data_IF_460128300709
#
_entry.id   IF_460128300709
#
_cell.length_a   1.000
_cell.length_b   1.000
_cell.length_c   1.000
_cell.angle_alpha   90.00
_cell.angle_beta   90.00
_cell.angle_gamma   90.00
#
_symmetry.space_group_name_H-M   'P 1'
#
loop_
_entity.id
_entity.type
_entity.pdbx_description
1 polymer ?
#
# COMPACT_ATOMS: atom_id res chain seq x y z
N UNK A 1 8.74 -17.71 -6.73
CA UNK A 1 7.39 -17.59 -6.34
C UNK A 1 7.62 -16.33 -7.73
N UNK A 2 6.17 -16.63 -8.78
CA UNK A 2 5.66 -16.26 -10.00
C UNK A 2 5.73 -14.28 -10.22
N UNK A 3 5.20 -14.24 -9.06
CA UNK A 3 4.64 -12.65 -8.92
C UNK A 3 5.43 -11.67 -9.83
N UNK A 4 4.52 -11.28 -10.60
CA UNK A 4 5.08 -9.87 -10.58
C UNK A 4 4.97 -8.44 -9.87
N UNK A 5 4.35 -8.11 -9.73
CA UNK A 5 3.63 -7.02 -8.71
C UNK A 5 3.87 -7.77 -7.13
N UNK A 6 4.67 -7.03 -6.56
CA UNK A 6 4.65 -6.78 -5.05
C UNK A 6 4.19 -5.75 -4.17
N UNK A 7 3.85 -5.93 -4.16
CA UNK A 7 2.58 -4.45 -2.31
C UNK A 7 2.96 -5.04 -1.18
N UNK A 8 3.84 -4.20 -0.12
CA UNK A 8 3.78 -4.10 1.01
C UNK A 8 2.55 -3.69 1.56
N UNK A 9 2.72 -3.93 3.21
CA UNK A 9 2.45 -3.37 4.04
C UNK A 9 2.47 -1.44 4.00
N UNK A 10 1.14 -0.61 4.66
CA UNK A 10 2.13 0.67 5.20
C UNK A 10 3.23 0.78 6.00
N UNK A 11 4.30 1.77 5.50
CA UNK A 11 5.50 1.67 6.31
C UNK A 11 5.79 -0.06 6.67
N UNK A 12 5.71 -0.19 6.06
CA UNK A 12 6.76 -2.15 6.18
C UNK A 12 8.28 -2.06 6.59
N UNK A 13 8.78 -0.93 6.03
CA UNK A 13 10.37 -0.88 6.72
C UNK A 13 10.80 -0.32 8.38
N UNK A 14 9.36 -0.02 8.58
CA UNK A 14 10.09 0.65 9.94
C UNK A 14 9.04 0.36 11.61
N UNK A 15 7.57 -0.21 10.78
CA UNK A 15 6.69 -0.09 11.74
C UNK A 15 5.34 1.20 11.66
N UNK A 16 4.16 1.30 12.35
CA UNK A 16 3.65 2.48 12.05
C UNK A 16 3.99 3.04 13.07
N UNK A 17 4.33 2.70 14.47
CA UNK A 17 4.33 3.54 15.85
C UNK A 17 6.19 3.92 16.02
N UNK A 18 6.57 3.54 14.27
CA UNK A 18 8.59 4.12 14.70
C UNK A 18 9.10 4.92 15.44
N UNK A 19 7.85 6.32 15.37
CA UNK A 19 8.18 7.48 15.35
C UNK A 19 8.51 7.72 17.23
N UNK A 20 7.84 7.00 17.86
CA UNK A 20 7.42 7.09 19.29
C UNK A 20 9.15 6.12 19.97
N UNK A 21 8.95 5.43 18.72
CA UNK A 21 10.01 4.67 19.66
C UNK A 21 11.62 5.22 19.14
N UNK A 22 11.69 5.46 17.91
CA UNK A 22 13.23 6.01 17.36
C UNK A 22 13.13 7.20 17.09
N UNK A 23 12.12 8.21 17.42
CA UNK A 23 12.31 9.18 16.47
C UNK A 23 12.06 9.28 15.27
N UNK A 24 11.98 10.99 14.53
CA UNK A 24 12.01 10.97 12.81
C UNK A 24 12.56 11.24 12.09
N UNK A 25 14.29 11.71 13.10
CA UNK A 25 14.92 12.43 12.53
C UNK A 25 16.54 11.67 11.90
N UNK A 26 15.98 10.13 11.65
CA UNK A 26 16.73 9.29 11.13
C UNK A 26 16.20 9.01 9.74
N UNK A 27 14.99 9.13 9.42
CA UNK A 27 14.56 9.75 7.86
C UNK A 27 15.22 10.40 7.08
N UNK A 28 15.88 9.72 5.50
CA UNK A 28 16.50 10.29 4.43
C UNK A 28 15.57 10.62 3.67
N UNK A 29 16.00 11.83 2.49
CA UNK A 29 15.47 12.17 1.35
C UNK A 29 16.08 10.38 0.86
N UNK A 30 14.87 10.39 -0.28
CA UNK A 30 14.51 9.22 -1.52
C UNK A 30 14.89 9.57 -2.51
N UNK A 31 16.30 8.73 -3.41
CA UNK A 31 16.90 7.15 -2.88
C UNK A 31 18.44 7.55 -1.76
N UNK A 32 17.71 7.27 -0.90
CA UNK A 32 19.08 7.18 0.13
C UNK A 32 19.73 5.29 -0.08
N UNK A 33 21.27 5.28 -0.04
CA UNK A 33 21.44 3.79 -0.27
C UNK A 33 20.79 2.48 0.31
N UNK A 34 20.15 2.70 1.66
CA UNK A 34 19.09 1.72 1.54
C UNK A 34 18.07 1.90 0.34
N UNK A 35 17.54 2.44 -0.05
CA UNK A 35 16.79 1.96 -0.93
C UNK A 35 17.21 1.78 -2.38
N UNK A 36 18.63 2.52 -2.84
CA UNK A 36 19.39 1.85 -3.71
C UNK A 36 19.44 0.35 -3.65
N UNK A 37 19.83 -0.18 -2.48
CA UNK A 37 20.22 -1.68 -2.20
C UNK A 37 18.89 -2.24 -2.59
N UNK A 38 17.47 -1.66 -2.10
CA UNK A 38 16.45 -2.77 -2.66
C UNK A 38 16.15 -1.86 -3.98
N UNK A 39 16.38 -1.11 -4.84
CA UNK A 39 16.37 -0.65 -5.92
C UNK A 39 16.93 -1.68 -6.57
N UNK A 40 18.02 -2.08 -6.43
CA UNK A 40 18.65 -3.27 -6.94
C UNK A 40 18.65 -4.77 -7.35
N UNK A 41 17.88 -4.86 -5.55
CA UNK A 41 17.32 -5.79 -5.64
C UNK A 41 16.06 -6.69 -6.49
N UNK A 42 14.87 -5.36 -6.76
CA UNK A 42 14.11 -5.00 -7.32
C UNK A 42 14.76 -5.64 -8.77
N UNK A 43 15.84 -4.78 -9.56
CA UNK A 43 16.15 -5.03 -10.73
C UNK A 43 16.37 -6.64 -10.90
N UNK A 44 16.90 -6.93 -9.91
CA UNK A 44 17.54 -8.51 -10.00
C UNK A 44 16.58 -9.35 -10.18
N UNK A 45 15.51 -9.19 -9.48
CA UNK A 45 14.11 -9.87 -9.54
C UNK A 45 13.31 -9.85 -10.81
N UNK A 46 13.63 -8.87 -11.52
CA UNK A 46 13.01 -8.15 -12.69
C UNK A 46 11.02 -8.11 -12.10
N UNK A 47 11.04 -7.23 -11.25
CA UNK A 47 9.80 -7.08 -10.54
C UNK A 47 9.67 -5.79 -10.31
N UNK A 48 8.19 -5.14 -10.13
CA UNK A 48 7.56 -3.97 -9.30
C UNK A 48 7.05 -4.16 -8.23
N UNK A 49 7.34 -3.39 -7.38
CA UNK A 49 7.57 -3.19 -6.19
C UNK A 49 6.94 -2.02 -5.75
N UNK A 50 5.53 -1.66 -5.08
CA UNK A 50 4.90 -0.81 -4.15
C UNK A 50 5.55 -0.75 -2.43
N UNK A 51 6.66 -0.27 -2.34
CA UNK A 51 7.15 -0.06 -0.88
C UNK A 51 6.62 0.85 -0.03
N UNK A 52 6.11 0.64 1.19
CA UNK A 52 5.57 1.55 2.01
C UNK A 52 6.81 1.94 2.95
N UNK A 53 7.24 3.44 2.80
CA UNK A 53 8.63 3.47 3.44
C UNK A 53 8.44 5.19 3.38
N UNK A 54 8.99 5.82 4.57
CA UNK A 54 9.49 7.07 5.42
C UNK A 54 10.30 7.85 4.41
N UNK A 55 9.97 9.04 4.18
CA UNK A 55 10.61 10.01 3.46
C UNK A 55 11.19 11.31 3.90
N UNK A 56 12.07 11.64 3.69
CA UNK A 56 12.06 13.54 3.62
C UNK A 56 12.36 14.78 3.00
N UNK A 57 11.76 15.59 2.90
CA UNK A 57 11.98 16.84 1.41
C UNK A 57 11.79 18.01 2.62
N UNK A 58 13.62 18.33 2.28
CA UNK A 58 13.83 19.68 3.13
C UNK A 58 13.60 19.23 4.55
N UNK A 59 13.03 19.83 5.12
CA UNK A 59 12.35 19.73 6.80
C UNK A 59 11.18 19.16 6.80
N UNK A 60 10.76 18.77 6.09
CA UNK A 60 9.17 17.80 5.80
C UNK A 60 9.36 16.57 6.07
N UNK A 61 8.29 15.52 6.91
CA UNK A 61 8.37 14.42 6.38
C UNK A 61 7.04 13.72 5.87
N UNK A 62 7.44 12.31 5.33
CA UNK A 62 5.97 11.58 4.38
C UNK A 62 5.73 10.16 4.99
N UNK A 63 4.45 9.62 5.06
CA UNK A 63 4.49 8.36 4.88
C UNK A 63 4.31 8.06 3.52
N UNK A 64 5.02 7.38 2.52
CA UNK A 64 4.64 7.44 1.04
C UNK A 64 5.03 5.51 0.34
N UNK A 65 4.86 5.80 -0.58
CA UNK A 65 4.28 4.47 -1.38
C UNK A 65 5.83 5.03 -2.51
N UNK A 66 6.82 4.27 -2.40
CA UNK A 66 7.54 4.20 -3.75
C UNK A 66 6.91 3.09 -4.80
N UNK A 67 7.08 3.41 -5.79
CA UNK A 67 6.67 2.28 -7.15
C UNK A 67 8.14 2.08 -7.66
N UNK A 68 8.83 0.89 -7.45
CA UNK A 68 10.63 0.53 -8.18
C UNK A 68 9.82 -0.43 -9.62
N UNK A 69 9.83 0.23 -10.67
CA UNK A 69 10.04 -1.30 -11.11
C UNK A 69 10.71 -1.79 -11.89
N UNK A 70 11.07 -2.99 -12.93
CA UNK A 70 11.42 -3.88 -13.32
C UNK A 70 13.21 -3.91 -13.36
N UNK A 71 13.53 -2.67 -13.69
CA UNK A 71 14.52 -1.91 -14.35
C UNK A 71 15.56 -1.51 -12.82
N UNK A 72 14.56 -1.54 -12.00
CA UNK A 72 15.18 -1.07 -10.62
C UNK A 72 15.19 0.51 -10.17
N UNK A 73 14.36 1.37 -11.23
CA UNK A 73 14.13 2.69 -11.07
C UNK A 73 12.97 2.82 -10.56
N UNK A 74 12.71 4.19 -9.66
CA UNK A 74 11.87 4.65 -9.17
C UNK A 74 10.84 5.35 -10.01
N UNK A 75 10.06 4.96 -10.61
CA UNK A 75 8.83 5.11 -11.43
C UNK A 75 7.93 5.82 -10.87
N UNK A 76 7.78 5.95 -9.71
CA UNK A 76 6.37 7.37 -9.08
C UNK A 76 6.69 6.84 -7.29
N UNK A 77 6.35 7.82 -6.87
CA UNK A 77 5.44 8.15 -5.37
C UNK A 77 4.03 8.30 -4.92
N UNK A 78 3.41 7.65 -4.25
CA UNK A 78 2.60 8.83 -3.73
C UNK A 78 2.95 8.70 -1.95
N UNK A 79 2.67 9.77 -1.60
CA UNK A 79 2.33 10.95 0.01
C UNK A 79 0.92 10.26 -0.11
N UNK A 80 0.65 9.70 1.78
CA UNK A 80 -0.16 10.15 2.42
C UNK A 80 -1.14 11.18 2.73
N UNK A 81 -1.96 11.34 2.31
CA UNK A 81 -2.58 12.79 2.07
C UNK A 81 -3.70 12.65 3.26
N UNK A 82 -4.50 11.45 3.19
CA UNK A 82 -5.34 11.69 4.43
C UNK A 82 -4.51 11.41 5.67
N UNK A 83 -3.64 12.02 7.02
CA UNK A 83 -3.33 11.67 8.17
C UNK A 83 -3.98 11.94 8.88
N UNK A 84 -4.59 11.07 9.54
CA UNK A 84 -5.66 11.05 10.70
C UNK A 84 -5.18 10.43 11.96
N UNK A 85 -3.80 10.08 12.53
CA UNK A 85 -3.18 9.19 13.80
C UNK A 85 -2.34 10.12 14.23
N UNK A 86 -2.40 10.05 15.49
CA UNK A 86 -1.42 10.42 16.39
C UNK A 86 0.04 9.52 16.09
N UNK A 87 -0.09 8.40 15.89
CA UNK A 87 1.25 7.47 15.22
C UNK A 87 2.12 8.35 14.21
N UNK A 88 0.83 9.04 13.24
CA UNK A 88 1.56 9.32 11.85
C UNK A 88 1.19 11.46 12.08
N UNK A 89 1.57 11.91 13.42
CA UNK A 89 1.70 12.97 13.30
C UNK A 89 3.26 13.65 13.12
N UNK A 90 4.10 12.66 13.10
CA UNK A 90 5.73 12.94 12.45
C UNK A 90 5.37 13.26 11.29
N UNK A 91 4.57 13.16 10.64
CA UNK A 91 4.91 13.07 8.96
C UNK A 91 3.50 14.57 8.69
N UNK A 92 3.76 14.83 7.10
CA UNK A 92 3.34 16.01 6.90
C UNK A 92 2.13 15.19 5.26
N UNK A 93 0.75 15.90 5.24
CA UNK A 93 0.12 15.18 3.90
C UNK A 93 1.27 15.89 2.82
N UNK A 94 0.66 14.93 1.76
CA UNK A 94 0.98 14.96 0.67
C UNK A 94 0.21 16.40 -0.28
N UNK A 95 0.54 16.22 -1.71
CA UNK A 95 -0.44 17.47 -1.87
C UNK A 95 -0.25 16.74 -3.39
N UNK A 96 -0.09 16.70 -3.90
CA UNK A 96 -0.54 15.45 -5.14
C UNK A 96 -1.21 14.23 -4.88
N UNK A 97 -2.46 14.09 -5.77
CA UNK A 97 -3.15 13.36 -6.59
C UNK A 97 -3.10 12.63 -8.13
N UNK A 98 -2.16 12.01 -7.98
CA UNK A 98 -2.17 11.23 -9.48
C UNK A 98 -1.97 9.83 -9.39
N UNK A 99 -2.18 9.26 -10.91
CA UNK A 99 -1.96 7.64 -10.51
C UNK A 99 -0.35 7.55 -11.39
N UNK A 100 0.37 6.43 -11.14
CA UNK A 100 1.88 5.80 -11.48
C UNK A 100 1.48 4.94 -12.49
N UNK A 101 2.43 5.49 -13.30
CA UNK A 101 2.53 4.36 -14.73
C UNK A 101 3.21 3.42 -14.39
N UNK A 102 2.81 1.90 -14.24
CA UNK A 102 3.20 0.36 -13.78
C UNK A 102 2.55 0.06 -15.44
N UNK A 103 3.99 -0.02 -16.22
CA UNK A 103 3.88 -1.15 -17.40
C UNK A 103 2.86 -1.23 -17.53
N UNK A 104 2.55 -0.01 -18.18
CA UNK A 104 1.32 0.35 -18.97
C UNK A 104 -0.08 0.85 -18.27
N UNK A 105 -0.22 0.27 -17.37
CA UNK A 105 -1.37 0.66 -16.47
C UNK A 105 -1.07 1.61 -15.57
N UNK A 106 -1.83 2.58 -15.16
CA UNK A 106 -2.09 3.57 -14.21
C UNK A 106 -2.78 3.02 -13.07
N UNK A 107 -1.49 3.57 -12.03
CA UNK A 107 -2.27 3.00 -11.23
C UNK A 107 -2.76 3.84 -9.55
N UNK A 108 -3.29 4.25 -9.11
CA UNK A 108 -3.55 5.07 -8.13
C UNK A 108 -3.13 4.48 -6.71
N UNK A 109 -3.10 5.32 -5.71
CA UNK A 109 -2.57 4.54 -4.72
C UNK A 109 -3.50 5.57 -3.59
N UNK A 110 -3.53 4.29 -2.90
CA UNK A 110 -4.25 5.13 -1.42
C UNK A 110 -3.37 4.23 -0.47
N UNK A 111 -3.08 5.12 0.60
CA UNK A 111 -2.27 4.66 2.01
C UNK A 111 -3.16 4.62 2.97
N UNK A 112 -3.73 3.14 3.64
CA UNK A 112 -4.74 3.40 4.41
C UNK A 112 -5.93 4.22 4.36
N UNK A 113 -5.86 5.33 5.59
CA UNK A 113 -6.62 5.87 6.27
C UNK A 113 -7.17 7.13 4.75
N UNK A 114 -6.20 7.07 3.69
CA UNK A 114 -6.36 7.72 2.28
C UNK A 114 -8.06 7.45 1.68
N UNK A 115 -8.28 6.12 2.29
CA UNK A 115 -9.49 5.25 1.71
C UNK A 115 -10.33 6.05 2.48
N UNK A 116 -10.77 6.87 3.54
CA UNK A 116 -11.79 6.98 4.74
C UNK A 116 -12.97 8.23 3.75
N UNK A 117 -11.98 8.61 2.90
CA UNK A 117 -12.92 9.46 1.98
C UNK A 117 -13.57 9.26 -0.03
N UNK A 118 -14.16 9.47 -0.30
CA UNK A 118 -14.56 9.02 -1.44
C UNK A 118 -13.54 9.75 -2.77
N UNK A 119 -13.18 11.32 -2.23
CA UNK A 119 -12.31 12.29 -2.77
C UNK A 119 -11.01 12.19 -3.43
N UNK A 120 -10.47 11.51 -2.72
CA UNK A 120 -9.20 10.73 -3.12
C UNK A 120 -9.16 9.84 -4.05
N UNK A 121 -9.70 8.61 -4.55
CA UNK A 121 -10.37 7.59 -5.49
C UNK A 121 -10.96 8.35 -6.51
N UNK A 122 -11.83 8.72 -6.08
CA UNK A 122 -12.71 9.51 -7.67
C UNK A 122 -11.59 10.97 -8.27
N UNK A 123 -10.94 11.35 -7.50
CA UNK A 123 -9.78 12.39 -8.00
C UNK A 123 -8.43 11.29 -8.96
N UNK A 124 -8.27 10.36 -8.88
CA UNK A 124 -7.27 8.79 -8.97
C UNK A 124 -8.06 9.21 -10.24
N UNK A 125 -9.46 8.25 -10.29
CA UNK A 125 -10.32 8.03 -11.07
C UNK A 125 -10.50 9.23 -12.58
N UNK A 126 -10.50 10.59 -12.07
CA UNK A 126 -10.41 11.66 -12.76
C UNK A 126 -8.90 11.58 -13.69
N UNK A 127 -8.07 11.42 -12.85
CA UNK A 127 -6.76 11.31 -13.46
C UNK A 127 -6.55 10.30 -14.14
N UNK A 128 -7.23 9.47 -14.63
CA UNK A 128 -7.29 8.01 -15.52
C UNK A 128 -6.97 6.75 -14.90
N UNK A 129 -6.72 6.89 -13.66
CA UNK A 129 -6.49 5.41 -12.94
C UNK A 129 -7.08 4.25 -13.64
N UNK A 130 -6.84 3.27 -13.79
CA UNK A 130 -6.86 2.14 -14.04
C UNK A 130 -7.49 1.07 -12.90
N UNK A 131 -6.66 1.18 -12.10
CA UNK A 131 -6.96 -0.32 -10.72
C UNK A 131 -6.16 1.09 -9.46
N UNK A 132 -7.10 0.65 -8.09
CA UNK A 132 -5.94 1.17 -7.40
C UNK A 132 -5.15 0.33 -6.45
N UNK A 133 -4.07 0.39 -5.49
CA UNK A 133 -3.31 -0.32 -4.43
C UNK A 133 -3.61 0.47 -3.42
N UNK A 134 -3.96 -0.04 -2.31
CA UNK A 134 -3.78 0.56 -1.17
C UNK A 134 -3.00 -0.55 0.04
N UNK A 135 -1.22 -0.06 0.09
CA UNK A 135 -0.42 -0.45 1.11
C UNK A 135 -1.37 0.32 2.83
N UNK A 136 -1.97 -0.90 3.62
CA UNK A 136 -2.62 -0.36 4.97
C UNK A 136 -1.54 -1.30 6.40
N UNK A 137 -1.95 -0.69 7.03
CA UNK A 137 -1.44 -0.61 8.68
C UNK A 137 -2.63 -0.46 9.47
N UNK A 138 -3.98 -0.96 8.98
CA UNK A 138 -4.94 -0.73 9.47
C UNK A 138 -6.44 -1.84 10.25
N UNK A 139 -6.02 -2.02 11.54
CA UNK A 139 -6.20 -2.81 12.72
C UNK A 139 -7.62 -2.96 12.48
N UNK A 140 -8.67 -3.14 12.96
CA UNK A 140 -10.20 -3.77 13.71
C UNK A 140 -9.96 -2.47 14.47
N UNK A 141 -11.68 -2.43 14.77
CA UNK A 141 -12.20 -1.47 15.96
C UNK A 141 -12.95 -0.62 15.72
N UNK A 142 -13.33 0.99 16.42
CA UNK A 142 -14.11 1.66 15.87
C UNK A 142 -13.83 2.80 14.87
N UNK A 143 -12.42 2.72 14.58
CA UNK A 143 -11.60 3.37 13.44
C UNK A 143 -11.18 2.75 12.61
N UNK A 144 -11.43 1.13 12.76
CA UNK A 144 -10.85 -0.16 11.66
C UNK A 144 -11.69 0.01 10.44
N UNK A 145 -11.14 -0.62 9.50
CA UNK A 145 -11.76 -0.81 7.89
C UNK A 145 -12.75 -1.29 8.10
N UNK A 146 -14.42 -0.74 7.79
CA UNK A 146 -15.68 -1.03 7.99
C UNK A 146 -16.36 -1.34 6.50
N UNK A 147 -15.46 -1.38 5.15
CA UNK A 147 -16.10 -1.26 3.70
C UNK A 147 -15.70 -0.52 2.73
N UNK A 148 -14.42 0.53 3.73
CA UNK A 148 -14.32 1.74 2.87
C UNK A 148 -13.40 1.45 1.47
N UNK A 149 -12.97 0.27 1.50
CA UNK A 149 -11.95 -0.38 0.12
C UNK A 149 -13.28 -0.25 -0.97
N UNK A 150 -13.82 -1.14 -0.23
CA UNK A 150 -15.46 -1.62 -1.17
C UNK A 150 -15.97 -0.62 -1.81
N UNK A 151 -16.41 0.41 -0.70
CA UNK A 151 -17.26 1.75 -0.97
C UNK A 151 -16.11 2.58 -2.05
N UNK A 152 -14.68 2.71 -1.88
CA UNK A 152 -13.82 3.45 -3.30
C UNK A 152 -13.94 2.46 -4.23
N UNK A 153 -14.60 1.30 -4.44
CA UNK A 153 -14.23 0.11 -5.54
C UNK A 153 -15.71 0.83 -6.45
N UNK A 154 -17.27 0.89 -5.43
CA UNK A 154 -18.02 0.79 -6.04
C UNK A 154 -18.18 2.01 -7.11
N UNK A 155 -17.62 3.36 -5.72
CA UNK A 155 -18.05 4.87 -6.50
C UNK A 155 -16.95 4.76 -7.68
N UNK A 156 -16.04 4.56 -7.88
CA UNK A 156 -14.72 4.22 -8.95
C UNK A 156 -15.21 3.33 -10.22
N UNK A 157 -15.56 2.30 -10.37
CA UNK A 157 -15.58 1.33 -10.67
C UNK A 157 -14.25 0.52 -10.67
N UNK A 158 -13.57 1.17 -9.80
CA UNK A 158 -11.58 0.45 -10.34
C UNK A 158 -11.89 -0.72 -9.08
N UNK A 159 -10.83 -1.77 -9.32
CA UNK A 159 -10.41 -2.66 -8.63
C UNK A 159 -9.58 -2.02 -7.78
N UNK A 160 -9.81 -2.52 -6.42
CA UNK A 160 -9.06 -2.19 -5.33
C UNK A 160 -8.36 -3.38 -4.71
N UNK A 161 -6.84 -3.60 -4.47
CA UNK A 161 -5.98 -4.45 -4.38
C UNK A 161 -5.45 -3.67 -3.11
N UNK A 162 -5.95 -4.38 -1.89
CA UNK A 162 -4.97 -4.20 -0.89
C UNK A 162 -4.13 -5.01 0.22
N UNK A 163 -3.29 -4.64 0.49
CA UNK A 163 -2.06 -5.33 1.89
C UNK A 163 -1.93 -4.58 2.89
N UNK A 164 -2.91 -5.24 4.14
CA UNK A 164 -2.76 -4.54 5.16
C UNK A 164 -1.63 -5.24 6.14
N UNK A 165 -1.21 -4.84 6.93
CA UNK A 165 -0.43 -5.58 7.81
C UNK A 165 -1.13 -6.69 8.71
N UNK A 166 -0.48 -7.47 8.93
CA UNK A 166 -0.68 -8.50 10.26
C UNK A 166 0.37 -8.37 11.22
N UNK A 167 0.03 -8.70 12.21
CA UNK A 167 1.04 -8.61 13.56
C UNK A 167 0.10 -7.55 14.81
N UNK A 168 1.36 -7.65 15.52
CA UNK A 168 0.55 -6.10 16.51
C UNK A 168 1.85 -5.68 16.57
N UNK A 169 1.35 -4.12 17.25
CA UNK A 169 2.62 -2.80 17.77
C UNK A 169 2.26 -2.45 19.12
N UNK A 170 2.88 -2.16 19.43
CA UNK A 170 2.60 -1.62 20.92
C UNK A 170 1.24 -1.14 21.86
N UNK A 171 0.28 -0.34 20.89
CA UNK A 171 -0.83 -0.13 20.83
C UNK A 171 -1.63 -0.58 19.89
N UNK A 172 -1.43 -1.39 18.97
CA UNK A 172 -1.89 -1.70 17.78
C UNK A 172 -2.18 -3.06 17.58
N UNK A 173 -3.17 -3.82 17.21
CA UNK A 173 -3.57 -4.81 16.80
C UNK A 173 -3.69 -5.25 15.10
N UNK A 174 -3.50 -6.10 14.54
CA UNK A 174 -3.16 -6.42 12.80
C UNK A 174 -4.24 -7.12 12.80
N UNK A 175 -3.84 -8.59 13.85
CA UNK A 175 -3.69 -10.11 13.55
C UNK A 175 -5.27 -10.55 12.85
N UNK A 176 -6.47 -9.53 13.09
CA UNK A 176 -7.59 -9.53 12.20
C UNK A 176 -7.80 -8.38 11.08
N UNK A 177 -6.83 -7.88 10.98
CA UNK A 177 -6.86 -7.02 9.81
C UNK A 177 -7.18 -7.68 8.46
N UNK A 178 -8.33 -7.72 7.50
CA UNK A 178 -7.99 -8.30 6.11
C UNK A 178 -7.11 -7.62 5.45
N UNK A 179 -6.42 -8.14 4.18
CA UNK A 179 -6.11 -8.22 2.72
C UNK A 179 -6.50 -8.70 1.94
N UNK A 180 -7.50 -7.89 1.33
CA UNK A 180 -8.75 -8.01 0.30
C UNK A 180 -8.58 -7.44 -1.79
N UNK A 181 -9.23 -8.32 -2.03
CA UNK A 181 -9.23 -7.23 -3.33
C UNK A 181 -10.76 -7.19 -3.89
N UNK A 182 -11.43 -6.05 -3.96
CA UNK A 182 -12.73 -5.63 -4.47
C UNK A 182 -12.67 -5.30 -6.01
N UNK A 183 -14.24 -5.34 -6.45
CA UNK A 183 -14.34 -4.48 -8.02
C UNK A 183 -15.90 -4.52 -7.92
N UNK A 184 -16.09 -3.02 -8.08
CA UNK A 184 -17.65 -2.37 -8.26
C UNK A 184 -17.98 -2.38 -6.80
N UNK A 185 -17.37 -2.62 -5.71
CA UNK A 185 -18.18 -2.84 -4.35
C UNK A 185 -18.18 -4.31 -3.53
N UNK A 186 -17.68 -5.04 -4.82
CA UNK A 186 -17.44 -6.70 -4.47
C UNK A 186 -16.39 -6.78 -3.98
N UNK A 187 -16.23 -7.87 -2.57
CA UNK A 187 -14.96 -8.27 -2.19
C UNK A 187 -15.17 -9.35 -2.84
N UNK A 188 -13.60 -9.83 -3.43
CA UNK A 188 -13.80 -10.95 -4.70
C UNK A 188 -13.14 -11.68 -3.69
N UNK A 189 -11.49 -10.94 -3.28
CA UNK A 189 -10.93 -12.03 -2.29
C UNK A 189 -10.69 -11.27 -1.28
N UNK A 190 -10.33 -11.85 0.19
CA UNK A 190 -10.38 -11.21 1.28
C UNK A 190 -9.19 -12.91 2.13
N UNK A 191 -8.47 -12.03 3.07
CA UNK A 191 -7.56 -12.78 3.87
C UNK A 191 -7.21 -12.10 5.12
N UNK A 192 -7.28 -13.36 6.26
CA UNK A 192 -6.99 -12.73 8.01
C UNK A 192 -6.06 -13.73 8.40
N UNK A 193 -5.40 -13.86 8.92
CA UNK A 193 -4.32 -14.18 9.33
C UNK A 193 -3.68 -14.16 11.20
N UNK A 194 -3.35 -14.88 11.52
CA UNK A 194 -2.64 -15.21 13.41
C UNK A 194 -1.11 -15.34 12.98
N UNK A 195 -0.69 -15.58 11.55
CA UNK A 195 0.54 -15.59 11.45
C UNK A 195 1.24 -14.75 10.24
N UNK A 196 2.28 -14.19 9.97
CA UNK A 196 2.90 -13.43 8.79
C UNK A 196 2.78 -14.27 7.89
N UNK A 197 2.65 -14.04 6.82
CA UNK A 197 1.82 -14.39 5.58
C UNK A 197 2.38 -13.64 3.89
N UNK A 198 2.73 -14.28 2.95
CA UNK A 198 2.70 -13.89 1.36
C UNK A 198 1.99 -14.09 0.65
N UNK A 199 0.91 -13.34 0.19
CA UNK A 199 -0.35 -13.62 -0.46
C UNK A 199 -0.05 -13.46 -2.00
N UNK A 200 -0.62 -14.71 -2.59
CA UNK A 200 -0.38 -14.75 -4.19
C UNK A 200 -1.15 -14.93 -4.92
N UNK A 201 -1.76 -14.53 -5.43
CA UNK A 201 -3.17 -14.29 -6.90
C UNK A 201 -2.94 -14.03 -8.34
N UNK A 202 -3.85 -14.85 -8.89
CA UNK A 202 -3.38 -14.22 -10.29
C UNK A 202 -4.40 -13.13 -10.69
N UNK A 203 -3.86 -12.32 -11.32
CA UNK A 203 -5.08 -10.98 -11.84
C UNK A 203 -4.97 -10.76 -13.33
N UNK A 204 -5.83 -11.09 -14.15
CA UNK A 204 -6.58 -10.37 -15.38
C UNK A 204 -6.49 -9.02 -15.74
N UNK A 205 -5.78 -8.62 -16.44
CA UNK A 205 -5.30 -7.38 -16.65
C UNK A 205 -6.40 -6.75 -17.87
N UNK A 206 -6.83 -7.60 -18.55
CA UNK A 206 -8.03 -7.29 -19.30
C UNK A 206 -9.22 -7.30 -18.94
N UNK A 207 -9.88 -7.64 -17.96
CA UNK A 207 -10.93 -7.89 -17.10
C UNK A 207 -11.00 -7.06 -16.14
N UNK A 208 -9.56 -6.72 -15.93
CA UNK A 208 -9.33 -6.09 -14.36
C UNK A 208 -9.90 -6.83 -13.11
N UNK A 209 -9.75 -7.95 -12.68
CA UNK A 209 -10.45 -8.99 -12.09
C UNK A 209 -8.96 -9.86 -11.42
N UNK A 210 -9.08 -10.65 -10.18
CA UNK A 210 -8.52 -11.75 -10.03
C UNK A 210 -9.12 -13.09 -11.05
N UNK A 211 -7.85 -13.61 -11.46
CA UNK A 211 -7.75 -15.01 -12.33
C UNK A 211 -8.41 -16.20 -11.42
N UNK A 212 -8.09 -16.32 -9.96
CA UNK A 212 -8.45 -16.60 -8.77
C UNK A 212 -9.32 -16.66 -8.18
N UNK A 213 -9.90 -17.90 -7.54
CA UNK A 213 -11.16 -17.61 -6.60
C UNK A 213 -10.71 -17.29 -5.17
N UNK A 214 -9.59 -17.78 -4.71
CA UNK A 214 -8.86 -17.35 -3.65
C UNK A 214 -7.18 -17.10 -3.08
N UNK A 215 -6.84 -16.26 -2.44
CA UNK A 215 -5.37 -15.99 -2.48
C UNK A 215 -4.70 -17.84 -1.79
N UNK A 216 -3.44 -17.67 -2.66
CA UNK A 216 -2.44 -18.69 -1.87
C UNK A 216 -1.93 -17.96 -0.57
N UNK A 217 -1.83 -18.34 0.28
CA UNK A 217 -1.01 -18.26 1.81
C UNK A 217 0.19 -18.96 1.73
N UNK A 218 1.05 -18.36 1.64
CA UNK A 218 2.72 -18.92 2.13
C UNK A 218 3.01 -18.42 3.35
N UNK A 219 3.05 -19.07 4.23
CA UNK A 219 3.42 -18.32 5.89
C UNK A 219 4.43 -18.33 6.13
N UNK A 220 5.29 -17.51 6.93
CA UNK A 220 6.53 -17.37 7.15
C UNK A 220 7.03 -17.83 8.17
N UNK A 221 8.01 -18.68 8.51
CA UNK A 221 8.33 -19.39 9.71
C UNK A 221 8.78 -18.34 10.82
N UNK A 222 8.06 -18.52 11.97
CA UNK A 222 8.25 -17.87 13.05
C UNK A 222 9.60 -18.19 13.81
#
# INVERSE_FOLDING_TARGET
MDAQWIVTPELAVCGLQFAHVVGSDWIQPQPDPWMQQVCRLVKTLKRTVFLGCPEREGRRFYNSVFVIGPTGEIVGQHRKLNVVSDSLSWSHPGDRVAPIECEGIKVGVLICSDAYTSNIARALKFEGAEMLVSPASWGPGIHGPNGEWEQRSHETGLPVIVCNRTGAEQTLDFWRAPSLVAKNGDRLLSHTSDRSAVLTFDWDFSNMVPSTTQFRADYMRS
#
